data_IF_424759808717
#
_entry.id   IF_424759808717
#
_cell.length_a   1.000
_cell.length_b   1.000
_cell.length_c   1.000
_cell.angle_alpha   90.00
_cell.angle_beta   90.00
_cell.angle_gamma   90.00
#
_symmetry.space_group_name_H-M   'P 1'
#
loop_
_entity.id
_entity.type
_entity.pdbx_description
1 polymer ?
#
# COMPACT_ATOMS: atom_id res chain seq x y z
N UNK A 1 -16.08 -1.31 -18.25
CA UNK A 1 -15.05 -0.54 -16.93
C UNK A 1 -13.90 -1.23 -16.45
N UNK A 2 -12.61 -0.83 -16.66
CA UNK A 2 -11.38 -1.43 -16.60
C UNK A 2 -11.41 -1.43 -15.00
N UNK A 3 -11.29 -2.82 -14.74
CA UNK A 3 -11.17 -3.21 -13.26
C UNK A 3 -9.73 -2.82 -12.54
N UNK A 4 -10.14 -1.99 -11.63
CA UNK A 4 -8.30 -1.36 -11.19
C UNK A 4 -7.96 -2.49 -10.45
N UNK A 5 -6.59 -3.21 -10.56
CA UNK A 5 -6.00 -4.34 -10.96
C UNK A 5 -4.66 -3.86 -9.50
N UNK A 6 -5.41 -4.22 -8.21
CA UNK A 6 -4.56 -3.87 -7.09
C UNK A 6 -3.58 -4.63 -6.94
N UNK A 7 -3.26 -5.87 -7.41
CA UNK A 7 -2.46 -6.38 -6.89
C UNK A 7 -1.52 -6.65 -8.13
N UNK A 8 -1.33 -5.82 -9.16
CA UNK A 8 -0.40 -5.01 -10.04
C UNK A 8 -0.32 -3.53 -9.69
N UNK A 9 -0.55 -3.29 -8.80
CA UNK A 9 -0.16 -1.94 -8.30
C UNK A 9 0.43 -2.16 -7.14
N UNK A 10 0.68 -3.00 -6.22
CA UNK A 10 1.12 -3.53 -5.08
C UNK A 10 2.50 -4.15 -5.61
N UNK A 11 2.59 -5.45 -6.51
CA UNK A 11 3.61 -5.50 -6.89
C UNK A 11 4.45 -4.23 -7.70
N UNK A 12 3.76 -3.44 -8.33
CA UNK A 12 5.02 -2.21 -9.25
C UNK A 12 5.60 -1.61 -7.94
N UNK A 13 4.42 -1.30 -6.72
CA UNK A 13 4.96 -0.33 -5.74
C UNK A 13 6.49 -1.31 -4.76
N UNK A 14 6.62 -2.49 -4.51
CA UNK A 14 6.95 -3.24 -3.84
C UNK A 14 8.32 -3.62 -4.35
N UNK A 15 8.38 -3.56 -6.09
CA UNK A 15 9.61 -3.39 -6.25
C UNK A 15 10.89 -2.46 -5.72
N UNK A 16 10.63 -1.63 -5.03
CA UNK A 16 11.48 -0.90 -4.24
C UNK A 16 12.75 -1.28 -3.19
N UNK A 17 12.08 -1.90 -2.87
CA UNK A 17 12.58 -2.76 -1.74
C UNK A 17 13.34 -3.84 -1.60
N UNK A 18 13.69 -4.11 -2.58
CA UNK A 18 14.62 -5.08 -2.85
C UNK A 18 16.14 -4.44 -2.67
N UNK A 19 17.47 -5.16 -2.45
CA UNK A 19 18.75 -4.84 -2.86
C UNK A 19 18.84 -4.93 -4.46
N UNK A 20 19.18 -3.42 -4.75
CA UNK A 20 19.38 -3.11 -6.28
C UNK A 20 18.23 -2.53 -6.94
N UNK A 21 17.17 -2.46 -5.81
CA UNK A 21 15.67 -2.15 -6.94
C UNK A 21 15.80 -0.49 -7.21
N UNK A 22 15.90 0.00 -8.61
CA UNK A 22 15.22 1.31 -8.80
C UNK A 22 13.83 1.15 -8.99
N UNK A 23 13.19 2.45 -8.56
CA UNK A 23 11.79 2.99 -9.25
C UNK A 23 11.83 3.04 -10.76
N UNK A 24 11.61 1.48 -11.05
CA UNK A 24 11.78 1.42 -12.63
C UNK A 24 10.77 1.37 -13.20
N UNK A 25 9.37 1.37 -12.42
CA UNK A 25 8.40 2.02 -13.17
C UNK A 25 7.72 3.07 -12.63
N UNK A 26 7.38 4.13 -13.90
CA UNK A 26 6.64 5.29 -13.12
C UNK A 26 5.45 4.90 -13.07
N UNK A 27 5.01 5.11 -11.77
CA UNK A 27 3.31 5.04 -11.23
C UNK A 27 2.84 6.45 -11.90
N UNK A 28 1.69 6.32 -12.32
CA UNK A 28 1.28 7.10 -12.98
C UNK A 28 0.11 8.11 -11.87
N UNK A 29 0.52 9.07 -11.73
CA UNK A 29 -0.53 10.53 -11.15
C UNK A 29 -1.94 10.12 -11.09
N UNK A 30 -3.11 9.28 -11.88
CA UNK A 30 -3.85 9.49 -11.95
C UNK A 30 -4.36 7.41 -11.21
N UNK A 31 -3.02 7.06 -11.41
CA UNK A 31 -3.05 5.44 -10.74
C UNK A 31 -3.15 5.89 -9.02
N UNK A 32 -1.75 6.46 -9.23
CA UNK A 32 -1.81 6.66 -7.40
C UNK A 32 -3.49 7.87 -6.49
N UNK A 33 -3.84 8.48 -7.40
CA UNK A 33 -5.45 9.09 -7.31
C UNK A 33 -6.31 7.75 -6.80
N UNK A 34 -6.68 6.98 -7.81
CA UNK A 34 -7.21 5.70 -7.62
C UNK A 34 -6.78 5.32 -6.60
N UNK A 35 -5.41 4.80 -6.21
CA UNK A 35 -5.16 4.17 -4.96
C UNK A 35 -5.91 4.60 -3.65
N UNK A 36 -5.61 6.30 -3.83
CA UNK A 36 -6.11 7.09 -2.68
C UNK A 36 -7.38 6.66 -2.22
N UNK A 37 -8.20 7.14 -3.87
CA UNK A 37 -10.00 7.64 -3.37
C UNK A 37 -10.37 5.82 -2.68
N UNK A 38 -9.48 4.71 -3.01
CA UNK A 38 -10.18 3.50 -2.72
C UNK A 38 -9.89 2.83 -1.46
N UNK A 39 -8.53 3.51 -1.06
CA UNK A 39 -8.19 3.48 0.32
C UNK A 39 -9.01 4.46 1.24
N UNK A 40 -9.43 5.80 1.04
CA UNK A 40 -10.71 6.51 1.81
C UNK A 40 -11.63 5.50 1.18
N UNK A 41 -12.48 5.14 0.66
CA UNK A 41 -13.81 4.32 0.89
C UNK A 41 -13.75 2.99 1.75
N UNK A 42 -12.33 2.96 2.23
CA UNK A 42 -11.96 1.73 3.04
C UNK A 42 -12.14 1.98 4.55
N UNK A 43 -11.56 3.13 4.73
CA UNK A 43 -11.46 3.53 5.42
C UNK A 43 -12.59 4.58 6.25
N UNK A 44 -13.78 4.99 5.03
CA UNK A 44 -14.97 5.22 5.78
C UNK A 44 -15.74 4.51 6.24
N UNK A 45 -16.04 3.31 5.51
CA UNK A 45 -16.74 2.01 5.85
C UNK A 45 -16.58 1.68 6.91
N UNK A 46 -15.03 1.38 7.26
CA UNK A 46 -14.59 1.44 8.90
C UNK A 46 -14.29 2.61 9.84
N UNK A 47 -14.95 1.51 11.29
CA UNK A 47 -14.69 2.29 12.64
C UNK A 47 -13.54 3.45 13.08
N UNK A 48 -13.85 3.93 13.38
CA UNK A 48 -12.32 5.01 13.78
C UNK A 48 -11.45 4.24 14.91
N UNK A 49 -12.08 3.62 15.83
CA UNK A 49 -11.96 2.17 16.46
C UNK A 49 -12.31 1.25 16.30
N UNK A 50 -10.58 0.35 15.71
CA UNK A 50 -10.66 -0.52 15.21
C UNK A 50 -10.56 -2.03 16.30
N UNK A 51 -11.41 -2.89 16.08
CA UNK A 51 -11.04 -4.49 17.24
C UNK A 51 -10.26 -4.81 16.13
N UNK A 52 -9.26 -5.43 16.66
CA UNK A 52 -8.11 -6.69 16.41
C UNK A 52 -7.89 -8.03 16.78
N UNK A 53 -7.91 -9.12 16.38
CA UNK A 53 -8.26 -10.00 17.42
C UNK A 53 -6.55 -10.79 16.92
N UNK A 54 -5.78 -11.42 17.45
CA UNK A 54 -4.42 -12.30 17.45
C UNK A 54 -4.53 -13.29 16.88
N UNK A 55 -3.52 -13.52 16.18
CA UNK A 55 -2.28 -13.01 16.21
C UNK A 55 -1.94 -12.03 15.19
N UNK A 56 -1.29 -10.87 15.12
CA UNK A 56 -1.32 -9.63 14.48
C UNK A 56 0.29 -9.03 14.98
N UNK A 57 1.00 -8.30 13.66
CA UNK A 57 2.17 -7.72 14.18
C UNK A 57 1.84 -6.58 13.90
N UNK A 58 2.39 -5.33 15.27
CA UNK A 58 1.99 -3.95 15.43
C UNK A 58 3.35 -3.57 14.90
N UNK A 59 3.45 -2.63 13.66
CA UNK A 59 4.50 -1.94 13.66
C UNK A 59 4.25 0.17 13.55
N UNK A 60 5.12 0.31 13.84
CA UNK A 60 5.43 2.16 14.47
C UNK A 60 5.68 2.90 13.32
N UNK A 61 5.90 3.92 13.78
CA UNK A 61 6.62 4.70 12.37
C UNK A 61 7.13 4.43 11.29
N UNK A 62 6.99 4.92 10.20
CA UNK A 62 7.72 3.96 8.72
C UNK A 62 8.51 4.95 8.21
N UNK A 63 8.12 6.51 8.52
CA UNK A 63 8.90 7.40 7.80
C UNK A 63 9.11 7.20 6.64
N UNK A 64 8.69 6.95 5.76
CA UNK A 64 9.15 6.64 4.09
C UNK A 64 10.08 5.87 3.60
N UNK A 65 10.48 5.13 4.94
CA UNK A 65 11.45 3.90 4.78
C UNK A 65 10.73 2.54 4.17
N UNK A 66 10.86 2.34 3.06
CA UNK A 66 10.07 1.13 2.35
C UNK A 66 11.04 -0.09 2.97
N UNK A 67 11.20 -0.62 4.29
CA UNK A 67 12.09 -1.66 4.65
C UNK A 67 11.63 -3.35 3.55
N UNK A 68 13.29 -3.51 3.42
CA UNK A 68 13.05 -4.76 2.52
C UNK A 68 11.99 -6.05 3.36
N UNK A 69 11.49 -5.48 4.56
CA UNK A 69 11.10 -6.81 5.15
C UNK A 69 9.60 -6.10 5.95
N UNK A 70 8.70 -6.45 5.24
CA UNK A 70 7.70 -6.30 5.00
C UNK A 70 7.37 -6.66 7.12
N UNK A 71 7.04 -6.12 7.58
CA UNK A 71 6.20 -5.94 8.94
C UNK A 71 4.83 -7.14 8.38
#
# INVERSE_FOLDING_TARGET
>A
MAVFDVDNMISRLLNVGMAGGRLTTQVGEEELHRVCQKAKEVFISQSSLIEVDPPLVVCGDIHGQVPAAVC
#
